data_IF_438193684851
#
_entry.id   IF_438193684851
#
_cell.length_a   1.000
_cell.length_b   1.000
_cell.length_c   1.000
_cell.angle_alpha   90.00
_cell.angle_beta   90.00
_cell.angle_gamma   90.00
#
_symmetry.space_group_name_H-M   'P 1'
#
loop_
_entity.id
_entity.type
_entity.pdbx_description
1 polymer ?
#
# COMPACT_ATOMS: atom_id res chain seq x y z
N UNK A 1 -34.30 -6.37 17.74
CA UNK A 1 -32.80 -6.56 18.07
C UNK A 1 -32.30 -7.39 17.04
N UNK A 2 -32.45 -8.25 16.69
CA UNK A 2 -31.40 -9.09 15.84
C UNK A 2 -31.26 -8.46 14.77
N UNK A 3 -32.34 -7.68 13.85
CA UNK A 3 -32.06 -7.01 12.87
C UNK A 3 -30.94 -5.92 13.10
N UNK A 4 -30.61 -4.71 13.96
CA UNK A 4 -29.95 -3.84 13.77
C UNK A 4 -28.55 -4.67 14.77
N UNK A 5 -28.82 -5.65 15.03
CA UNK A 5 -26.95 -6.19 15.41
C UNK A 5 -26.40 -6.68 14.51
N UNK A 6 -27.10 -7.38 13.29
CA UNK A 6 -26.46 -8.11 11.92
C UNK A 6 -26.27 -6.61 10.63
N UNK A 7 -27.67 -5.63 10.90
CA UNK A 7 -26.29 -4.57 10.34
C UNK A 7 -25.16 -3.70 11.12
N UNK A 8 -25.03 -3.66 11.97
CA UNK A 8 -23.84 -3.20 13.04
C UNK A 8 -22.83 -3.90 12.71
N UNK A 9 -22.90 -5.49 12.57
CA UNK A 9 -22.05 -6.53 12.22
C UNK A 9 -21.26 -6.13 10.43
N UNK A 10 -22.36 -6.38 10.12
CA UNK A 10 -21.88 -5.80 7.82
C UNK A 10 -21.23 -4.89 7.83
N UNK A 11 -21.21 -3.54 8.96
CA UNK A 11 -20.83 -2.60 8.63
C UNK A 11 -19.36 -2.46 9.43
N UNK A 12 -19.10 -3.47 10.29
CA UNK A 12 -17.84 -4.22 10.95
C UNK A 12 -16.95 -4.59 9.73
N UNK A 13 -17.70 -5.83 9.40
CA UNK A 13 -16.41 -6.16 8.42
C UNK A 13 -15.82 -5.63 7.25
N UNK A 14 -16.92 -4.72 7.11
CA UNK A 14 -16.29 -3.53 5.53
C UNK A 14 -14.70 -2.96 6.05
N UNK A 15 -14.61 -2.83 7.13
CA UNK A 15 -13.65 -2.17 7.53
C UNK A 15 -12.25 -3.23 7.37
N UNK A 16 -12.31 -4.40 7.33
CA UNK A 16 -11.27 -5.48 7.40
C UNK A 16 -11.08 -5.80 5.57
N UNK A 17 -11.60 -4.56 4.96
CA UNK A 17 -10.96 -5.37 3.62
C UNK A 17 -9.80 -4.63 2.84
N UNK A 18 -9.59 -3.63 3.60
CA UNK A 18 -7.86 -3.40 3.67
C UNK A 18 -6.70 -4.32 2.87
N UNK A 19 -6.16 -4.68 2.13
CA UNK A 19 -5.29 -4.94 1.40
C UNK A 19 -3.70 -4.33 2.67
N UNK A 20 -2.57 -5.32 2.38
CA UNK A 20 -1.32 -4.55 2.80
C UNK A 20 -0.83 -3.87 1.59
N UNK A 21 -1.16 -4.54 0.70
CA UNK A 21 -0.82 -4.19 -0.96
C UNK A 21 -2.01 -2.86 -1.63
N UNK A 22 -2.82 -2.96 -1.38
CA UNK A 22 -4.00 -2.06 -1.55
C UNK A 22 -3.05 -0.74 -1.07
N UNK A 23 -3.42 -0.59 0.05
CA UNK A 23 -2.12 0.38 0.72
C UNK A 23 -0.97 0.86 -0.03
N UNK A 24 0.16 -0.07 -0.29
CA UNK A 24 1.52 -0.20 -0.73
C UNK A 24 0.95 0.67 -1.90
N UNK A 25 0.24 0.30 -3.04
CA UNK A 25 -0.03 0.71 -4.02
C UNK A 25 -0.72 1.87 -4.07
N UNK A 26 -1.17 2.75 -3.25
CA UNK A 26 -2.10 3.96 -3.22
C UNK A 26 -0.87 4.93 -2.67
N UNK A 27 0.04 4.46 -1.90
CA UNK A 27 1.01 4.94 -1.68
C UNK A 27 2.20 5.27 -2.56
N UNK A 28 2.69 3.69 -3.20
CA UNK A 28 3.28 4.32 -4.10
C UNK A 28 2.85 4.62 -5.25
N UNK A 29 1.65 4.76 -5.85
CA UNK A 29 1.34 5.21 -7.26
C UNK A 29 1.50 6.97 -6.65
N UNK A 30 1.09 7.25 -5.43
CA UNK A 30 1.36 8.96 -5.24
C UNK A 30 2.61 9.16 -5.26
N UNK A 31 3.58 8.68 -4.63
CA UNK A 31 4.92 8.87 -5.20
C UNK A 31 5.38 9.30 -6.90
N UNK A 32 4.52 8.27 -7.63
CA UNK A 32 5.05 8.56 -9.00
C UNK A 32 4.62 9.57 -9.69
N UNK A 33 3.35 9.64 -8.97
CA UNK A 33 2.40 10.87 -9.56
C UNK A 33 3.16 11.97 -9.12
N UNK A 34 4.19 12.19 -7.95
CA UNK A 34 4.32 12.85 -7.64
C UNK A 34 5.85 13.82 -8.70
N UNK A 35 6.57 12.75 -9.12
CA UNK A 35 7.55 12.82 -9.86
C UNK A 35 7.21 13.53 -11.48
N UNK A 36 5.91 13.60 -11.39
CA UNK A 36 5.42 14.32 -13.20
C UNK A 36 5.77 16.07 -12.40
N UNK A 37 5.66 16.32 -11.39
CA UNK A 37 6.45 17.44 -11.19
C UNK A 37 7.71 18.19 -11.81
N UNK A 38 8.49 16.96 -11.88
CA UNK A 38 10.35 16.91 -12.45
C UNK A 38 10.26 16.98 -14.63
N UNK A 39 11.16 17.05 -14.69
CA UNK A 39 11.43 17.04 -16.29
C UNK A 39 13.10 16.19 -16.98
N UNK A 40 12.90 15.42 -17.80
CA UNK A 40 14.19 15.22 -18.25
C UNK A 40 14.87 13.92 -16.95
N UNK A 41 16.18 14.32 -17.05
CA UNK A 41 16.80 13.07 -16.22
C UNK A 41 16.01 13.17 -14.77
N UNK A 42 15.88 14.04 -14.23
CA UNK A 42 15.49 14.54 -12.77
C UNK A 42 14.09 13.56 -12.46
N UNK A 43 13.21 13.60 -13.76
CA UNK A 43 11.82 12.83 -13.83
C UNK A 43 12.95 11.12 -13.30
N UNK A 44 13.43 10.97 -14.48
CA UNK A 44 13.88 9.26 -14.12
C UNK A 44 14.95 8.82 -13.34
N UNK A 45 15.58 9.99 -12.76
CA UNK A 45 15.97 9.84 -10.97
C UNK A 45 14.77 10.23 -10.06
N UNK A 46 13.31 10.31 -10.46
CA UNK A 46 12.94 9.97 -8.94
C UNK A 46 11.84 9.27 -8.85
N UNK A 47 11.62 8.20 -10.42
CA UNK A 47 10.93 7.49 -10.77
C UNK A 47 11.79 6.21 -10.12
N UNK A 48 13.39 5.92 -10.97
CA UNK A 48 13.77 5.24 -10.13
C UNK A 48 13.76 5.19 -8.74
N UNK A 49 13.93 5.44 -7.76
CA UNK A 49 13.80 5.29 -5.89
C UNK A 49 12.12 4.65 -5.65
N UNK A 50 11.68 4.29 -6.75
CA UNK A 50 10.11 4.04 -6.56
C UNK A 50 9.82 2.85 -7.37
N UNK A 51 11.03 2.13 -8.21
CA UNK A 51 11.01 1.35 -8.63
C UNK A 51 10.58 -0.62 -7.85
N UNK A 52 10.36 -0.35 -6.33
CA UNK A 52 10.16 -1.77 -5.81
C UNK A 52 8.85 -2.72 -5.95
N UNK A 53 8.77 -3.47 -6.17
CA UNK A 53 8.02 -4.33 -5.96
C UNK A 53 6.99 -5.13 -4.66
N UNK A 54 6.36 -4.39 -4.93
CA UNK A 54 5.12 -5.02 -3.27
C UNK A 54 5.87 -6.13 -2.75
N UNK A 55 5.91 -7.45 -2.95
CA UNK A 55 6.67 -8.47 -2.93
C UNK A 55 8.00 -8.07 -2.54
N UNK A 56 8.96 -7.15 -2.83
CA UNK A 56 10.33 -7.00 -2.62
C UNK A 56 9.94 -6.51 -1.35
N UNK A 57 9.25 -5.49 -1.39
CA UNK A 57 8.80 -4.51 -0.36
C UNK A 57 8.74 -5.12 1.05
N UNK A 58 7.90 -6.53 1.21
CA UNK A 58 7.42 -7.21 1.76
C UNK A 58 8.23 -8.15 2.17
N UNK A 59 9.00 -8.89 1.38
CA UNK A 59 10.39 -9.76 1.77
C UNK A 59 11.39 -8.76 2.53
N UNK A 60 12.05 -7.22 2.06
CA UNK A 60 12.74 -6.65 2.95
C UNK A 60 12.12 -5.96 4.52
N UNK A 61 10.69 -5.66 4.13
CA UNK A 61 9.92 -5.53 6.07
C UNK A 61 9.78 -6.75 6.40
N UNK A 62 10.22 -8.08 6.35
CA UNK A 62 9.97 -9.46 6.93
C UNK A 62 11.51 -9.46 8.21
N UNK A 63 12.22 -9.33 6.94
CA UNK A 63 13.48 -9.20 7.05
C UNK A 63 14.10 -8.15 7.98
N UNK A 64 13.62 -6.98 8.01
CA UNK A 64 13.66 -6.35 9.07
C UNK A 64 13.40 -6.43 10.23
N UNK A 65 11.81 -6.80 10.38
CA UNK A 65 11.02 -7.56 11.56
C UNK A 65 11.54 -8.80 11.97
N UNK A 66 12.39 -9.33 11.89
CA UNK A 66 12.74 -10.72 12.21
C UNK A 66 11.68 -11.76 12.04
N UNK A 67 10.78 -11.13 11.03
CA UNK A 67 8.99 -12.06 11.07
C UNK A 67 9.59 -13.18 10.48
N UNK A 68 9.74 -14.43 10.24
CA UNK A 68 9.67 -15.87 9.38
C UNK A 68 7.99 -15.89 9.77
N UNK A 69 7.71 -16.01 8.42
CA UNK A 69 6.16 -16.99 8.65
C UNK A 69 5.79 -17.68 8.61
#
# INVERSE_FOLDING_TARGET
MLRRIILSALSVSLLAACSHQQVYDAVHQNRLQDCEKFSGPQYRDCIQQYDQSYSDYQRERRELLGTEE
#
